data_IF_289088103732
#
_entry.id   IF_289088103732
#
_cell.length_a   1.000
_cell.length_b   1.000
_cell.length_c   1.000
_cell.angle_alpha   90.00
_cell.angle_beta   90.00
_cell.angle_gamma   90.00
#
_symmetry.space_group_name_H-M   'P 1'
#
loop_
_entity.id
_entity.type
_entity.pdbx_description
1 polymer ?
#
# COMPACT_ATOMS: atom_id res chain seq x y z
N UNK A 1 -7.41 21.07 4.83
CA UNK A 1 -7.26 20.01 4.97
C UNK A 1 -8.11 18.78 5.17
N UNK A 2 -7.65 17.70 4.60
CA UNK A 2 -9.20 16.54 4.68
C UNK A 2 -7.97 15.41 4.82
N UNK A 3 -9.02 14.48 5.86
CA UNK A 3 -8.44 13.56 6.61
C UNK A 3 -8.42 12.41 5.70
N UNK A 4 -7.31 11.39 6.15
CA UNK A 4 -6.69 10.53 5.01
C UNK A 4 -8.17 9.50 5.42
N UNK A 5 -8.80 9.01 4.41
CA UNK A 5 -9.92 8.14 3.65
C UNK A 5 -9.97 6.91 4.99
N UNK A 6 -11.17 6.44 5.57
CA UNK A 6 -10.91 4.83 5.58
C UNK A 6 -10.56 3.82 4.77
N UNK A 7 -10.40 2.10 5.36
CA UNK A 7 -10.27 1.31 3.86
C UNK A 7 -11.34 1.55 3.11
N UNK A 8 -12.97 0.82 3.60
CA UNK A 8 -13.92 1.17 1.84
C UNK A 8 -13.66 2.04 1.26
N UNK A 9 -13.59 3.23 1.89
CA UNK A 9 -13.64 4.74 1.19
C UNK A 9 -12.57 4.73 0.02
N UNK A 10 -11.15 4.56 0.91
CA UNK A 10 -9.75 4.32 0.07
C UNK A 10 -10.00 3.44 -0.78
N UNK A 11 -10.60 2.24 -0.62
CA UNK A 11 -10.65 1.08 -1.60
C UNK A 11 -11.31 1.38 -2.90
N UNK A 12 -12.54 2.01 -3.02
CA UNK A 12 -13.93 2.49 -4.33
C UNK A 12 -13.41 3.83 -5.00
N UNK A 13 -12.03 4.60 -4.22
CA UNK A 13 -11.26 5.43 -4.83
C UNK A 13 -10.02 4.48 -5.67
N UNK A 14 -9.76 3.54 -5.27
CA UNK A 14 -8.71 2.60 -6.18
C UNK A 14 -9.39 1.89 -7.19
N UNK A 15 -10.05 1.12 -6.60
CA UNK A 15 -11.00 0.51 -7.79
C UNK A 15 -11.49 1.66 -9.32
N UNK A 16 -12.04 2.70 -8.84
CA UNK A 16 -12.58 4.12 -9.76
C UNK A 16 -11.49 4.38 -10.13
N UNK A 17 -10.23 4.77 -9.90
CA UNK A 17 -8.94 5.23 -10.53
C UNK A 17 -7.83 4.15 -11.51
N UNK A 18 -7.72 3.22 -10.79
CA UNK A 18 -7.11 2.15 -11.22
C UNK A 18 -8.16 0.63 -11.24
N UNK A 19 -9.04 0.86 -12.21
CA UNK A 19 -10.09 -0.24 -12.67
C UNK A 19 -9.40 -1.95 -13.32
N UNK A 20 -8.30 -2.16 -13.25
CA UNK A 20 -7.53 -3.08 -13.93
C UNK A 20 -7.09 -3.67 -12.92
N UNK A 21 -6.85 -3.29 -11.91
CA UNK A 21 -5.86 -3.59 -10.84
C UNK A 21 -6.66 -4.76 -10.45
N UNK A 22 -5.86 -6.03 -10.11
CA UNK A 22 -6.86 -7.62 -9.28
C UNK A 22 -7.48 -7.05 -8.06
N UNK A 23 -8.74 -7.36 -7.57
CA UNK A 23 -9.27 -7.20 -6.60
C UNK A 23 -8.95 -7.69 -5.19
N UNK A 24 -7.81 -8.41 -4.95
CA UNK A 24 -7.34 -8.86 -4.15
C UNK A 24 -5.84 -7.66 -4.22
N UNK A 25 -5.66 -7.62 -5.08
CA UNK A 25 -4.11 -6.71 -4.77
C UNK A 25 -5.15 -5.26 -4.46
N UNK A 26 -5.61 -4.63 -4.98
CA UNK A 26 -6.30 -3.23 -4.54
C UNK A 26 -6.91 -3.07 -2.71
N UNK A 27 -7.31 -4.44 -2.26
CA UNK A 27 -7.47 -4.78 -1.05
C UNK A 27 -6.06 -5.08 0.05
N UNK A 28 -5.37 -5.17 -0.74
CA UNK A 28 -3.93 -5.50 0.04
C UNK A 28 -2.93 -4.20 0.05
N UNK A 29 -3.34 -3.21 -0.73
CA UNK A 29 -2.61 -2.01 -1.38
C UNK A 29 -3.37 -1.44 -0.25
N UNK A 30 -4.49 -0.90 -0.27
CA UNK A 30 -5.27 -0.31 0.96
C UNK A 30 -4.92 -0.69 2.45
N UNK A 31 -5.18 -2.23 2.67
CA UNK A 31 -4.41 -2.64 3.88
C UNK A 31 -3.16 -2.13 4.31
N UNK A 32 -2.40 -2.14 3.48
CA UNK A 32 -1.01 -2.26 3.75
C UNK A 32 -0.75 -0.92 3.99
N UNK A 33 -0.88 0.07 3.21
CA UNK A 33 -1.02 1.45 3.02
C UNK A 33 -1.71 2.12 4.49
N UNK A 34 -3.02 2.04 5.04
CA UNK A 34 -3.57 1.67 6.05
C UNK A 34 -2.61 1.51 7.52
N UNK A 35 -2.02 0.62 7.33
CA UNK A 35 -0.97 -0.09 8.79
C UNK A 35 0.31 0.90 8.82
N UNK A 36 0.50 1.16 7.06
CA UNK A 36 1.97 2.12 7.03
C UNK A 36 1.52 3.68 7.80
N UNK A 37 0.54 4.03 7.62
CA UNK A 37 0.42 5.31 8.49
C UNK A 37 -0.28 5.29 9.80
N UNK A 38 -0.42 4.04 10.31
CA UNK A 38 -0.28 3.51 11.97
C UNK A 38 0.99 3.67 12.32
N UNK A 39 2.07 3.67 11.55
CA UNK A 39 3.55 3.91 12.01
C UNK A 39 3.52 5.62 12.56
N UNK A 40 5.00 5.85 13.13
CA UNK A 40 5.65 6.30 13.42
C UNK A 40 6.50 7.47 12.37
N UNK A 41 5.47 7.33 11.23
CA UNK A 41 6.19 8.26 10.27
C UNK A 41 6.57 9.45 10.41
N UNK A 42 7.50 10.26 9.32
CA UNK A 42 7.74 11.78 9.31
C UNK A 42 6.31 12.30 8.54
N UNK A 43 6.13 11.30 7.52
CA UNK A 43 5.29 11.57 6.12
C UNK A 43 4.78 10.72 5.72
N UNK A 44 3.12 10.30 6.36
CA UNK A 44 2.47 9.54 6.19
C UNK A 44 1.64 9.38 4.30
N UNK A 45 2.01 8.21 3.73
CA UNK A 45 1.54 8.72 2.35
C UNK A 45 0.10 8.67 2.20
N UNK A 46 -0.03 9.56 1.74
CA UNK A 46 -1.62 10.07 0.61
C UNK A 46 -2.03 8.93 0.09
N UNK A 47 -3.18 9.38 -0.45
CA UNK A 47 -4.00 8.39 -1.81
C UNK A 47 -3.57 8.95 -2.91
N UNK A 48 -3.03 9.92 -3.20
CA UNK A 48 -2.05 9.65 -4.28
C UNK A 48 -0.78 9.00 -4.56
N UNK A 49 0.04 8.95 -3.63
CA UNK A 49 1.01 8.10 -3.24
C UNK A 49 0.50 6.64 -3.48
N UNK A 50 -0.69 6.30 -3.04
CA UNK A 50 -0.73 4.98 -3.02
C UNK A 50 -1.63 4.10 -4.42
N UNK A 51 -2.12 5.54 -5.20
CA UNK A 51 -2.53 5.44 -6.15
C UNK A 51 -0.88 4.82 -7.40
N UNK A 52 -0.71 6.15 -7.09
CA UNK A 52 0.88 5.83 -7.78
C UNK A 52 1.77 4.45 -7.66
N UNK A 53 1.68 3.72 -6.74
CA UNK A 53 2.33 2.70 -5.85
C UNK A 53 1.10 1.46 -6.85
N UNK A 54 -0.34 1.46 -6.56
CA UNK A 54 -0.97 0.38 -7.65
C UNK A 54 -0.72 0.38 -8.51
N UNK A 55 -0.33 1.64 -9.70
CA UNK A 55 0.59 1.32 -11.09
C UNK A 55 1.40 1.01 -11.07
N UNK A 56 2.49 1.16 -10.21
CA UNK A 56 3.96 0.58 -10.10
C UNK A 56 3.57 -0.38 -10.33
N UNK A 57 2.98 -1.10 -9.19
CA UNK A 57 2.87 -3.08 -8.90
C UNK A 57 1.99 -3.11 -10.27
N UNK A 58 0.95 -3.15 -10.69
CA UNK A 58 0.96 -3.26 -11.77
C UNK A 58 1.60 -2.94 -13.22
N UNK A 59 2.33 -2.35 -13.29
CA UNK A 59 3.53 -2.62 -14.48
C UNK A 59 4.82 -3.00 -14.03
N UNK A 60 4.61 -3.93 -13.02
CA UNK A 60 5.29 -4.91 -12.58
C UNK A 60 4.87 -6.40 -12.66
N UNK A 61 3.65 -6.39 -13.28
CA UNK A 61 2.72 -7.41 -12.79
C UNK A 61 2.52 -7.91 -11.75
N UNK A 62 2.60 -7.63 -10.44
CA UNK A 62 2.05 -8.16 -9.58
C UNK A 62 1.01 -7.83 -8.94
N UNK A 63 0.56 -9.08 -9.13
CA UNK A 63 -1.22 -9.57 -8.73
C UNK A 63 -1.40 -9.87 -7.03
N UNK A 64 -0.27 -10.22 -6.36
CA UNK A 64 -0.06 -10.20 -4.85
C UNK A 64 0.93 -9.47 -4.00
N UNK A 65 1.12 -8.69 -3.29
CA UNK A 65 1.46 -7.78 -2.28
C UNK A 65 3.04 -8.61 -2.08
N UNK A 66 4.00 -9.50 -2.53
CA UNK A 66 5.42 -9.93 -2.33
C UNK A 66 6.03 -8.85 -1.54
N UNK A 67 7.37 -9.71 -0.49
CA UNK A 67 8.00 -8.67 -0.18
C UNK A 67 9.25 -8.33 -0.84
N UNK A 68 10.09 -8.86 -1.61
CA UNK A 68 10.57 -7.84 -2.47
C UNK A 68 10.06 -6.77 -3.18
N UNK A 69 8.96 -7.21 -4.25
CA UNK A 69 8.00 -6.24 -4.47
C UNK A 69 7.52 -4.76 -3.80
N UNK A 70 7.59 -5.02 -2.95
CA UNK A 70 7.29 -4.15 -2.04
C UNK A 70 8.37 -3.22 -1.15
N UNK A 71 9.53 -4.14 -1.28
CA UNK A 71 10.48 -3.32 -0.94
C UNK A 71 11.28 -2.83 -1.96
N UNK A 72 11.37 -2.98 -3.18
CA UNK A 72 11.66 -2.13 -4.32
C UNK A 72 10.82 -1.37 -4.72
N UNK A 73 9.94 -0.91 -4.45
CA UNK A 73 8.82 -0.22 -4.80
C UNK A 73 8.75 1.05 -3.79
N UNK A 74 9.03 0.82 -2.30
CA UNK A 74 8.39 1.37 -1.12
C UNK A 74 8.66 3.06 -1.56
N UNK A 75 9.66 3.37 -2.27
CA UNK A 75 9.96 4.82 -2.47
C UNK A 75 9.12 5.48 -3.42
N UNK A 76 7.76 4.69 -3.66
CA UNK A 76 6.56 5.20 -4.65
C UNK A 76 5.85 5.59 -3.50
N UNK A 77 5.52 5.04 -2.37
CA UNK A 77 4.53 5.22 -1.15
C UNK A 77 5.37 6.62 -0.47
N UNK A 78 6.29 6.18 0.35
CA UNK A 78 7.41 7.18 1.32
C UNK A 78 8.25 7.99 0.56
N UNK A 79 7.73 9.01 0.34
CA UNK A 79 8.48 10.30 0.31
C UNK A 79 10.37 10.68 0.45
N UNK A 80 10.48 10.46 1.85
CA UNK A 80 10.97 10.40 2.74
C UNK A 80 12.01 9.58 2.85
N UNK A 81 13.59 9.74 2.56
CA UNK A 81 14.52 8.33 2.62
C UNK A 81 14.39 7.54 4.03
N UNK A 82 14.18 8.54 5.25
CA UNK A 82 14.28 7.92 6.33
C UNK A 82 13.23 6.91 6.94
N UNK A 83 11.92 7.76 6.39
CA UNK A 83 10.63 6.68 6.26
C UNK A 83 10.81 5.27 5.84
N UNK A 84 11.65 5.54 4.71
CA UNK A 84 11.69 4.05 3.26
C UNK A 84 12.53 2.95 4.15
N UNK A 85 13.88 4.04 4.97
CA UNK A 85 14.72 3.01 5.61
C UNK A 85 14.41 2.49 7.47
N UNK A 86 13.67 3.30 7.86
CA UNK A 86 12.83 3.08 8.77
C UNK A 86 11.88 1.55 8.97
N UNK A 87 11.47 1.03 7.25
CA UNK A 87 10.67 0.02 6.76
C UNK A 87 11.72 -0.71 6.80
N UNK A 88 11.87 -1.90 8.10
CA UNK A 88 12.86 -3.40 7.94
C UNK A 88 12.01 -3.85 7.10
N UNK A 89 13.02 -5.03 6.56
CA UNK A 89 12.43 -6.55 6.02
C UNK A 89 10.99 -7.03 6.70
N UNK A 90 11.78 -7.07 8.09
CA UNK A 90 10.82 -7.83 9.06
C UNK A 90 9.67 -6.94 8.75
N UNK A 91 9.98 -5.94 9.39
CA UNK A 91 8.67 -4.91 9.47
C UNK A 91 7.59 -4.92 8.01
N UNK A 92 8.10 -4.72 6.76
CA UNK A 92 7.75 -5.21 5.92
C UNK A 92 6.85 -5.81 5.53
N UNK A 93 7.38 -7.22 6.15
CA UNK A 93 6.99 -8.97 6.11
C UNK A 93 5.53 -9.05 6.91
N UNK A 94 6.40 -8.46 8.12
CA UNK A 94 4.94 -8.09 8.59
C UNK A 94 3.45 -7.92 8.29
N UNK A 95 3.55 -6.46 7.74
CA UNK A 95 2.74 -5.33 7.43
C UNK A 95 1.84 -6.40 6.13
N UNK A 96 2.86 -6.96 5.38
CA UNK A 96 2.24 -7.88 4.27
C UNK A 96 1.73 -8.91 4.69
N UNK A 97 1.94 -9.65 5.36
CA UNK A 97 1.43 -11.00 6.12
C UNK A 97 -0.04 -10.46 6.67
N UNK A 98 -0.47 -9.09 7.13
CA UNK A 98 -1.59 -9.00 8.06
C UNK A 98 -2.29 -8.11 7.01
N UNK A 99 -1.90 -7.38 5.57
CA UNK A 99 -2.77 -7.11 4.63
C UNK A 99 -2.87 -8.04 3.75
N UNK A 100 -2.37 -9.33 3.37
CA UNK A 100 -3.06 -10.24 2.62
C UNK A 100 -4.07 -11.20 3.50
N UNK A 101 -4.21 -11.12 5.11
CA UNK A 101 -4.99 -12.04 5.64
C UNK A 101 -6.22 -11.32 5.62
N UNK A 102 -6.08 -9.52 5.76
CA UNK A 102 -7.72 -9.06 5.41
C UNK A 102 -8.14 -9.04 4.15
N UNK A 103 -7.22 -9.04 3.26
CA UNK A 103 -7.80 -8.58 1.41
C UNK A 103 -8.33 -10.72 0.82
N UNK A 104 -8.09 -11.51 1.70
CA UNK A 104 -8.58 -12.93 1.64
C UNK A 104 -10.36 -12.56 2.30
N UNK A 105 -10.24 -11.90 2.93
CA UNK A 105 -12.06 -11.95 3.84
C UNK A 105 -13.10 -11.42 3.03
N UNK A 106 -13.99 -11.82 2.44
CA UNK A 106 -14.93 -11.93 1.56
C UNK A 106 -15.78 -10.67 1.47
#
# INVERSE_FOLDING_TARGET
WVDYPDAPAELAILRRKCPHAPETLARQIVAFTQRLRALDLFKAPGVAESLDWAEALLALDCLVLDPQMVADTLGVLLKYQDDVAAISPAVASRLIAEARAEGVTP
#
